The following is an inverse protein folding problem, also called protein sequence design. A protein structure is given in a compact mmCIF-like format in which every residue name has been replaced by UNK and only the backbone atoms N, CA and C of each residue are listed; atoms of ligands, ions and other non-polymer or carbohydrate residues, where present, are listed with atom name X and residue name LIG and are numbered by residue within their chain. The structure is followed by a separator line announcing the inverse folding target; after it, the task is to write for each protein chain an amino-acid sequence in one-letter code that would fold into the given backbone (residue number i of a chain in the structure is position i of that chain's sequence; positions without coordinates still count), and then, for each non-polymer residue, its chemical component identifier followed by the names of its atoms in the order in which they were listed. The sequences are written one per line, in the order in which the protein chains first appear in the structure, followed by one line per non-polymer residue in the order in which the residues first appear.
data_IF_989557023068
#
_entry.id   IF_989557023068
#
_cell.length_a   1.000
_cell.length_b   1.000
_cell.length_c   1.000
_cell.angle_alpha   90.00
_cell.angle_beta   90.00
_cell.angle_gamma   90.00
#
_symmetry.space_group_name_H-M   'P 1'
#
loop_
_entity.id
_entity.type
_entity.pdbx_description
1 polymer ?
#
# COMPACT_ATOMS: atom_id res chain seq x y z
N UNK A 1 25.55 3.82 6.17
CA UNK A 1 24.93 3.96 7.48
C UNK A 1 24.60 5.42 7.58
N UNK A 2 24.42 6.65 6.80
CA UNK A 2 23.18 7.41 6.72
C UNK A 2 21.83 7.32 6.69
N UNK A 3 21.16 6.43 5.45
CA UNK A 3 20.18 6.10 5.07
C UNK A 3 19.52 5.09 6.57
N UNK A 4 20.36 4.58 6.76
CA UNK A 4 19.61 3.63 7.78
C UNK A 4 18.93 4.54 9.16
N UNK A 5 20.56 5.50 9.31
CA UNK A 5 19.83 6.02 10.47
C UNK A 5 18.46 7.01 10.70
N UNK A 6 18.30 7.33 9.06
CA UNK A 6 17.11 8.40 8.79
C UNK A 6 15.92 7.40 8.74
N UNK A 7 16.14 6.15 8.25
CA UNK A 7 15.31 5.20 8.23
C UNK A 7 14.75 4.90 9.83
N UNK A 8 15.54 4.71 10.38
CA UNK A 8 15.21 4.27 12.14
C UNK A 8 14.56 5.42 12.89
N UNK A 9 15.20 6.70 12.47
CA UNK A 9 13.88 7.93 12.81
C UNK A 9 12.42 7.84 12.20
N UNK A 10 12.56 8.04 10.90
CA UNK A 10 11.16 7.82 10.23
C UNK A 10 10.56 6.17 11.05
N UNK A 11 10.99 5.20 11.26
CA UNK A 11 10.39 4.11 11.78
C UNK A 11 9.75 4.20 13.42
N UNK A 12 10.81 5.05 14.29
CA UNK A 12 9.85 5.32 15.28
C UNK A 12 8.80 6.56 15.03
N UNK A 13 9.01 7.32 14.22
CA UNK A 13 7.85 8.38 14.19
C UNK A 13 6.69 7.69 14.11
N UNK A 14 7.02 6.63 12.87
CA UNK A 14 5.56 5.91 12.47
C UNK A 14 5.24 5.08 14.03
N UNK A 15 5.53 4.56 14.87
CA UNK A 15 5.46 3.33 16.01
C UNK A 15 5.02 4.03 16.63
N UNK A 16 5.53 5.78 16.81
CA UNK A 16 4.62 6.81 18.20
C UNK A 16 3.42 7.43 17.67
N UNK A 17 2.78 6.89 16.25
CA UNK A 17 1.45 7.54 16.01
C UNK A 17 0.57 6.13 16.20
N UNK A 18 -0.32 6.03 17.26
CA UNK A 18 -1.14 4.67 17.58
C UNK A 18 -1.82 4.31 16.85
N UNK A 19 -2.30 6.21 16.45
CA UNK A 19 -3.93 6.11 15.40
C UNK A 19 -3.80 5.88 14.10
N UNK A 20 -2.48 6.20 13.75
CA UNK A 20 -2.79 5.53 12.07
C UNK A 20 -2.11 4.18 12.52
N UNK A 21 -1.40 3.61 13.24
CA UNK A 21 -1.25 2.30 13.54
C UNK A 21 -2.57 1.01 13.50
N UNK A 22 -3.20 1.56 14.41
CA UNK A 22 -4.53 1.00 14.61
C UNK A 22 -5.42 0.94 13.57
N UNK A 23 -5.65 2.30 12.90
CA UNK A 23 -6.36 2.32 11.32
C UNK A 23 -5.39 1.55 10.32
N UNK A 24 -4.38 1.49 10.00
CA UNK A 24 -3.41 1.16 8.65
C UNK A 24 -3.47 -0.61 9.30
N UNK A 25 -3.21 -1.16 10.55
CA UNK A 25 -2.82 -2.61 10.68
C UNK A 25 -4.32 -3.39 10.72
N UNK A 26 -4.96 -2.51 11.80
CA UNK A 26 -6.59 -2.88 12.61
C UNK A 26 -7.84 -3.04 11.38
N UNK A 27 -7.85 -1.48 10.93
CA UNK A 27 -9.09 -1.85 9.92
C UNK A 27 -8.96 -2.73 8.68
N UNK A 28 -8.18 -3.01 7.97
CA UNK A 28 -8.12 -4.05 7.32
C UNK A 28 -8.81 -5.10 8.18
N UNK A 29 -7.77 -5.53 9.22
CA UNK A 29 -8.14 -6.77 9.82
C UNK A 29 -9.70 -6.91 10.63
N UNK A 30 -10.27 -6.09 10.75
CA UNK A 30 -11.78 -5.78 11.26
C UNK A 30 -12.80 -5.90 10.01
N UNK A 31 -12.44 -5.60 8.60
CA UNK A 31 -13.13 -5.73 7.63
C UNK A 31 -13.07 -6.78 6.84
N UNK A 32 -11.87 -7.96 7.36
CA UNK A 32 -11.77 -9.42 7.26
C UNK A 32 -12.44 -10.15 7.71
N UNK A 33 -12.44 -9.84 9.05
CA UNK A 33 -13.46 -10.63 10.08
C UNK A 33 -14.92 -10.00 9.67
N UNK A 34 -15.17 -9.23 9.46
CA UNK A 34 -17.03 -8.48 9.26
C UNK A 34 -17.43 -9.43 7.91
N UNK A 35 -16.64 -9.01 6.73
CA UNK A 35 -17.24 -10.01 5.73
C UNK A 35 -17.05 -11.38 5.66
N UNK A 36 -15.41 -11.72 6.37
CA UNK A 36 -15.92 -13.46 6.61
C UNK A 36 -17.53 -13.77 7.88
N UNK A 37 -17.77 -13.35 8.31
CA UNK A 37 -18.55 -13.41 9.15
C UNK A 37 -20.03 -13.52 8.46
N UNK A 38 -19.88 -12.33 7.73
CA UNK A 38 -21.13 -11.96 6.40
C UNK A 38 -21.32 -13.20 5.82
N UNK A 39 -19.85 -13.35 5.13
CA UNK A 39 -20.01 -14.51 4.48
C UNK A 39 -20.55 -16.15 4.87
N UNK A 40 -19.89 -16.25 6.19
CA UNK A 40 -20.59 -17.60 6.80
C UNK A 40 -22.47 -17.24 7.06
N UNK A 41 -22.97 -16.46 6.81
CA UNK A 41 -24.51 -16.44 7.17
C UNK A 41 -25.14 -16.05 5.47
N UNK A 42 -24.49 -16.02 4.34
CA UNK A 42 -24.59 -16.15 3.27
C UNK A 42 -24.63 -17.12 2.56
N UNK A 43 -25.84 -17.67 1.61
CA UNK A 43 -25.78 -19.06 0.84
C UNK A 43 -24.61 -18.74 -0.44
N UNK A 44 -24.50 -17.20 -0.80
CA UNK A 44 -23.83 -17.33 -1.99
C UNK A 44 -22.60 -16.94 -1.79
N UNK A 45 -21.32 -17.08 -2.24
CA UNK A 45 -20.03 -17.18 -2.19
C UNK A 45 -19.49 -16.10 -2.97
N UNK A 46 -19.94 -14.69 -2.16
CA UNK A 46 -19.52 -13.36 -2.78
C UNK A 46 -18.17 -13.11 -2.14
N UNK A 47 -18.11 -13.23 -0.57
CA UNK A 47 -16.57 -13.37 0.22
C UNK A 47 -16.11 -14.27 0.43
N UNK A 48 -15.64 -15.38 -0.69
CA UNK A 48 -14.83 -16.46 -0.80
C UNK A 48 -13.55 -16.17 -0.08
N UNK A 49 -12.79 -16.39 1.18
CA UNK A 49 -11.63 -16.40 1.43
C UNK A 49 -10.36 -16.54 1.34
N UNK A 50 -10.78 -17.24 0.32
CA UNK A 50 -9.19 -17.12 -0.85
C UNK A 50 -9.19 -15.63 -2.16
N UNK A 51 -10.50 -15.13 -2.07
CA UNK A 51 -10.17 -14.20 -2.82
C UNK A 51 -10.25 -12.94 -2.09
N UNK A 52 -11.08 -13.20 -0.93
CA UNK A 52 -11.34 -11.93 0.25
C UNK A 52 -9.93 -11.61 1.03
N UNK A 53 -9.32 -12.38 1.12
CA UNK A 53 -7.69 -12.03 1.63
C UNK A 53 -6.49 -11.64 1.08
N UNK A 54 -6.57 -11.87 -0.23
CA UNK A 54 -5.39 -11.17 -0.92
C UNK A 54 -6.14 -9.83 -0.88
N UNK A 55 -7.34 -9.27 -1.26
CA UNK A 55 -8.04 -8.60 -1.78
C UNK A 55 -7.60 -7.34 -0.41
N UNK A 56 -8.44 -7.72 0.41
CA UNK A 56 -7.89 -7.12 1.53
C UNK A 56 -6.88 -6.43 2.09
N UNK A 57 -5.66 -7.87 2.04
CA UNK A 57 -4.59 -7.60 2.04
C UNK A 57 -3.91 -6.37 1.64
N UNK A 58 -4.39 -6.09 0.11
CA UNK A 58 -3.58 -5.49 -0.51
C UNK A 58 -4.49 -3.78 -0.17
N UNK A 59 -5.88 -3.85 -0.05
CA UNK A 59 -6.47 -2.56 0.11
C UNK A 59 -5.81 -2.05 1.56
N UNK A 60 -5.12 -3.13 2.37
CA UNK A 60 -4.15 -2.24 3.87
C UNK A 60 -3.14 -1.15 3.46
N UNK A 61 -2.65 -2.19 1.99
CA UNK A 61 -1.54 -1.02 1.70
C UNK A 61 -1.83 0.64 1.57
N UNK A 62 -3.12 0.59 1.00
CA UNK A 62 -3.83 2.04 0.70
C UNK A 62 -3.47 2.69 2.22
N UNK A 63 -3.45 2.42 2.96
CA UNK A 63 -3.12 3.21 4.28
C UNK A 63 -1.21 3.48 4.45
N UNK A 64 -0.67 2.89 3.49
CA UNK A 64 0.38 3.08 3.97
C UNK A 64 0.86 4.37 2.84
N UNK A 65 0.25 4.43 2.20
CA UNK A 65 0.20 5.84 1.03
C UNK A 65 -0.21 6.75 1.89
N UNK A 66 -0.93 6.80 2.85
CA UNK A 66 -1.13 7.98 3.77
C UNK A 66 0.01 7.66 5.06
N UNK A 67 0.42 6.73 5.51
CA UNK A 67 1.98 7.21 6.63
C UNK A 67 2.90 7.58 5.81
N UNK A 68 3.22 7.59 4.50
CA UNK A 68 4.53 7.81 3.83
C UNK A 68 3.96 8.94 3.50
N UNK A 69 2.81 9.55 3.22
CA UNK A 69 2.74 11.06 2.57
C UNK A 69 2.74 11.67 3.93
N UNK A 70 2.13 11.54 4.93
CA UNK A 70 2.11 12.16 6.38
C UNK A 70 3.56 12.50 7.22
N UNK A 71 4.41 11.27 6.24
CA UNK A 71 6.02 11.49 7.15
C UNK A 71 5.96 12.84 6.52
N UNK A 72 6.08 12.72 5.07
CA UNK A 72 7.26 13.53 4.33
C UNK A 72 5.88 15.01 4.47
N UNK A 73 5.04 14.89 4.64
CA UNK A 73 4.77 16.49 4.56
C UNK A 73 4.38 16.97 5.97
N UNK A 74 4.90 16.32 6.87
CA UNK A 74 5.22 16.59 8.36
C UNK A 74 6.72 17.25 8.29
N UNK A 75 7.48 16.50 8.20
CA UNK A 75 8.75 16.74 7.60
C UNK A 75 8.97 18.32 6.56
N UNK A 76 8.69 18.27 5.75
CA UNK A 76 8.53 19.38 5.04
C UNK A 76 7.45 20.80 6.05
N UNK A 77 7.23 20.41 6.33
CA UNK A 77 6.42 21.72 7.19
C UNK A 77 7.05 22.04 8.68
N UNK A 78 8.03 21.23 8.87
CA UNK A 78 9.04 21.10 10.09
C UNK A 78 10.34 21.98 9.45
N UNK A 79 10.87 23.01 10.35
CA UNK A 79 12.70 23.11 10.42
C UNK A 79 13.33 22.44 9.89
N UNK A 80 12.89 20.73 9.90
CA UNK A 80 13.55 19.52 10.18
C UNK A 80 14.27 18.92 8.48
N UNK A 81 13.43 19.76 7.57
CA UNK A 81 14.05 18.91 6.22
C UNK A 81 14.98 19.89 6.05
N UNK A 82 15.12 21.21 6.18
CA UNK A 82 16.34 22.40 5.99
C UNK A 82 17.21 21.75 6.37
N UNK A 83 17.26 21.52 7.76
CA UNK A 83 18.49 20.84 8.52
C UNK A 83 19.16 19.72 7.75
N UNK A 84 17.98 18.88 7.44
CA UNK A 84 18.43 17.63 6.51
C UNK A 84 19.27 18.04 5.06
N UNK A 85 18.34 19.02 4.16
CA UNK A 85 18.99 19.46 3.22
C UNK A 85 21.01 19.99 3.27
N UNK A 86 21.52 20.36 4.71
CA UNK A 86 22.75 20.81 4.52
C UNK A 86 23.29 19.49 5.08
N UNK A 87 22.84 18.53 5.34
CA UNK A 87 23.58 16.94 5.18
C UNK A 87 23.91 16.17 3.50
N UNK A 88 24.86 15.67 3.58
CA UNK A 88 25.77 15.25 2.19
C UNK A 88 24.52 13.98 1.95
N UNK A 89 23.40 14.14 2.41
CA UNK A 89 22.55 12.82 1.45
C UNK A 89 22.01 13.58 0.23
N UNK A 90 21.91 12.55 -1.05
CA UNK A 90 21.33 12.86 -1.72
C UNK A 90 19.89 12.18 -2.10
N UNK A 91 19.39 13.43 -2.75
CA UNK A 91 17.28 12.48 -2.95
C UNK A 91 16.83 11.48 -3.01
N UNK A 92 17.36 10.41 -3.84
CA UNK A 92 17.07 9.36 -3.45
C UNK A 92 17.18 8.71 -2.52
N UNK A 93 18.67 9.25 -1.65
CA UNK A 93 18.16 8.50 -0.48
C UNK A 93 17.98 8.71 0.57
N UNK A 94 16.75 9.85 0.40
CA UNK A 94 15.74 10.74 1.24
C UNK A 94 14.85 9.39 1.13
N UNK A 95 13.92 9.52 0.00
CA UNK A 95 12.92 8.37 -0.56
C UNK A 95 13.30 7.40 -0.08
N UNK A 96 14.41 6.75 -0.72
CA UNK A 96 14.80 5.20 0.36
C UNK A 96 14.39 5.34 1.77
N UNK A 97 14.61 6.50 2.15
CA UNK A 97 14.77 6.15 4.02
C UNK A 97 13.43 6.37 4.45
N UNK A 98 12.35 7.31 3.74
CA UNK A 98 11.24 6.58 4.00
C UNK A 98 10.42 5.72 3.58
N UNK A 99 11.59 5.16 2.92
CA UNK A 99 10.31 4.06 2.22
C UNK A 99 10.53 2.59 3.18
N UNK A 100 11.85 2.41 3.68
CA UNK A 100 12.31 1.14 4.01
C UNK A 100 11.75 1.06 5.02
N UNK A 101 11.29 1.83 6.12
CA UNK A 101 10.58 1.92 7.50
C UNK A 101 8.95 1.13 7.67
N UNK A 102 8.51 1.71 6.43
CA UNK A 102 6.95 0.99 5.82
C UNK A 102 6.90 0.21 5.16
N UNK A 103 8.16 -0.26 4.32
CA UNK A 103 7.79 -1.48 3.58
C UNK A 103 7.52 -2.93 4.62
N UNK A 104 8.39 -2.97 6.38
CA UNK A 104 8.25 -4.04 6.86
C UNK A 104 7.18 -3.84 7.45
N UNK A 105 6.07 -3.02 7.92
CA UNK A 105 4.97 -2.71 8.37
C UNK A 105 3.94 -3.02 7.23
N UNK A 106 4.04 -2.85 5.95
CA UNK A 106 2.97 -3.84 5.06
C UNK A 106 3.31 -5.04 5.10
N UNK A 107 4.66 -5.53 5.04
CA UNK A 107 4.40 -7.23 5.12
C UNK A 107 3.58 -7.49 6.52
N UNK A 108 3.62 -6.94 7.66
CA UNK A 108 3.40 -7.03 8.97
C UNK A 108 2.38 -7.20 8.37
N UNK A 109 1.21 -6.14 8.47
CA UNK A 109 0.06 -6.05 7.83
C UNK A 109 -0.66 -7.26 7.22
N UNK A 110 0.23 -6.97 6.12
CA UNK A 110 -0.46 -8.81 4.84
C UNK A 110 -0.62 -9.83 6.05
N UNK A 111 0.79 -9.94 6.31
CA UNK A 111 0.80 -11.33 7.44
C UNK A 111 -0.48 -11.16 8.44
N UNK A 112 -1.13 -10.45 8.94
CA UNK A 112 -2.29 -10.48 10.18
C UNK A 112 -3.41 -10.57 9.16
N UNK A 113 -3.35 -10.21 8.16
CA UNK A 113 -4.60 -10.67 7.60
C UNK A 113 -4.14 -11.81 7.02
N UNK A 114 -3.57 -12.71 6.53
CA UNK A 114 -3.40 -14.07 6.25
C UNK A 114 -3.22 -15.12 7.21
N UNK A 115 -2.95 -14.23 8.93
CA UNK A 115 -3.31 -15.37 9.64
C UNK A 115 -4.28 -15.66 10.20
N UNK A 116 -5.24 -14.07 10.21
CA UNK A 116 -6.27 -13.98 10.30
C UNK A 116 -7.68 -15.08 9.55
N UNK A 117 -7.13 -14.70 8.27
CA UNK A 117 -8.20 -15.94 6.80
C UNK A 117 -7.38 -17.37 7.68
N UNK A 118 -6.61 -17.75 8.27
CA UNK A 118 -6.26 -18.99 8.10
C UNK A 118 -7.36 -19.34 9.45
N UNK A 119 -7.97 -18.37 10.15
CA UNK A 119 -8.90 -19.08 11.31
C UNK A 119 -10.48 -19.17 10.30
N UNK A 120 -10.76 -18.57 9.43
CA UNK A 120 -11.86 -18.17 8.57
C UNK A 120 -11.75 -19.53 7.68
N UNK A 121 -10.61 -20.32 7.38
CA UNK A 121 -10.88 -21.42 6.34
C UNK A 121 -9.56 -21.35 5.38
N UNK A 122 -8.61 -20.09 4.93
CA UNK A 122 -7.75 -20.49 4.30
C UNK A 122 -6.92 -21.94 4.74
N UNK A 123 -6.68 -22.14 2.98
CA UNK A 123 -5.83 -23.82 3.61
C UNK A 123 -4.24 -22.95 4.02
N UNK A 124 -3.48 -23.42 4.74
CA UNK A 124 -2.04 -23.64 4.45
C UNK A 124 -1.41 -24.09 3.80
N UNK A 125 -0.84 -23.37 2.97
CA UNK A 125 0.11 -23.60 2.08
C UNK A 125 1.38 -22.43 1.92
N UNK A 126 2.39 -23.21 1.03
CA UNK A 126 4.03 -22.26 0.99
C UNK A 126 3.57 -21.18 0.00
N UNK A 127 2.26 -20.59 -0.42
CA UNK A 127 1.78 -19.93 -1.18
C UNK A 127 1.17 -18.48 -0.38
N UNK A 128 1.31 -18.58 0.77
CA UNK A 128 1.06 -17.63 1.68
C UNK A 128 2.41 -16.87 1.65
N UNK A 129 3.75 -17.80 2.07
CA UNK A 129 4.85 -17.01 1.92
C UNK A 129 5.22 -16.03 0.83
N UNK A 130 5.00 -16.84 -0.46
CA UNK A 130 5.16 -16.32 -1.45
C UNK A 130 4.13 -14.68 -1.67
N UNK A 131 2.73 -14.88 -1.37
CA UNK A 131 2.04 -13.64 -0.83
C UNK A 131 2.94 -12.46 -0.64
N UNK A 132 3.54 -13.29 0.92
CA UNK A 132 4.09 -11.97 1.67
C UNK A 132 5.30 -11.30 1.15
N UNK A 133 5.70 -11.83 -0.06
CA UNK A 133 6.91 -11.49 -0.89
C UNK A 133 6.46 -11.01 -2.17
N UNK A 134 5.26 -11.16 -2.72
CA UNK A 134 4.96 -10.28 -3.40
C UNK A 134 4.37 -9.07 -3.03
N UNK A 135 3.93 -9.05 -1.70
CA UNK A 135 3.34 -7.63 -0.66
C UNK A 135 4.16 -6.84 -0.93
N UNK A 136 6.08 -6.94 -0.97
CA UNK A 136 7.30 -5.85 -1.06
C UNK A 136 6.91 -4.91 -2.64
N UNK A 137 6.56 -5.64 -3.34
CA UNK A 137 6.74 -4.46 -4.87
C UNK A 137 5.30 -3.99 -4.55
N UNK A 138 4.70 -4.72 -4.61
CA UNK A 138 3.02 -3.90 -4.16
C UNK A 138 3.17 -2.37 -3.08
N UNK A 139 3.91 -3.06 -1.71
CA UNK A 139 4.24 -1.75 -1.01
C UNK A 139 4.38 -0.33 -1.41
N UNK A 140 6.03 -1.11 -2.25
CA UNK A 140 6.63 0.07 -3.13
C UNK A 140 5.69 0.87 -4.00
N UNK A 141 4.88 0.19 -4.50
CA UNK A 141 4.12 1.04 -5.77
C UNK A 141 2.92 2.13 -4.01
N UNK A 142 2.05 1.49 -3.45
CA UNK A 142 1.49 2.75 -2.26
C UNK A 142 2.40 3.34 -2.02
N UNK A 143 3.17 2.52 -1.55
CA UNK A 143 4.48 4.10 -0.15
C UNK A 143 5.12 5.23 -1.31
N UNK A 144 5.49 4.97 -2.62
CA UNK A 144 5.90 6.11 -3.91
C UNK A 144 4.86 6.70 -4.16
N UNK A 145 3.36 6.72 -4.12
CA UNK A 145 2.15 7.24 -4.63
C UNK A 145 2.18 8.13 -3.25
N UNK A 146 2.17 7.37 -2.37
CA UNK A 146 2.24 8.05 -0.54
C UNK A 146 3.72 9.84 -0.64
N UNK A 147 4.43 9.19 -1.21
CA UNK A 147 5.98 9.67 -0.89
C UNK A 147 5.65 11.14 -2.07
N UNK A 148 4.85 10.69 -3.01
CA UNK A 148 4.60 11.77 -4.32
C UNK A 148 3.53 13.03 -3.80
N UNK A 149 2.45 12.10 -2.82
CA UNK A 149 1.07 13.51 -2.43
C UNK A 149 2.30 14.03 -1.36
N UNK A 150 2.45 13.48 -0.32
CA UNK A 150 3.32 14.31 0.74
C UNK A 150 4.56 15.05 0.18
N UNK A 151 5.64 15.34 -0.85
CA UNK A 151 6.29 15.99 -1.28
C UNK A 151 5.59 17.29 -1.81
N UNK A 152 4.09 17.42 -1.95
CA UNK A 152 3.42 17.94 -3.13
C UNK A 152 2.38 18.64 -2.22
N UNK A 153 1.94 17.93 -1.48
CA UNK A 153 0.67 18.55 -0.59
C UNK A 153 0.89 18.98 1.25
N UNK A 154 0.61 19.62 1.76
CA UNK A 154 1.06 19.94 3.21
C UNK A 154 0.10 18.86 3.92
N UNK A 155 0.23 18.69 5.26
CA UNK A 155 -0.54 17.37 6.31
C UNK A 155 -1.76 17.70 6.42
N UNK A 156 -2.45 18.60 6.33
CA UNK A 156 -4.03 18.90 5.98
C UNK A 156 -4.75 18.12 5.27
N UNK A 157 -3.99 18.46 3.62
CA UNK A 157 -4.14 18.07 2.27
C UNK A 157 -4.43 16.36 1.96
N UNK A 158 -2.92 16.01 2.93
CA UNK A 158 -2.93 14.56 2.46
C UNK A 158 -3.70 13.53 3.65
N UNK A 159 -4.56 14.10 4.60
CA UNK A 159 -5.31 13.01 5.06
C UNK A 159 -6.63 12.87 3.90
N UNK A 160 -7.10 14.13 3.90
CA UNK A 160 -8.18 14.54 2.47
C UNK A 160 -7.97 13.22 1.43
N UNK A 161 -6.75 13.85 0.66
CA UNK A 161 -6.37 13.04 -0.67
C UNK A 161 -5.79 11.39 -0.24
N UNK A 162 -4.88 11.05 0.87
CA UNK A 162 -4.38 9.60 0.84
C UNK A 162 -5.25 8.93 1.60
N UNK A 163 -5.90 9.50 2.82
CA UNK A 163 -7.00 8.64 3.74
C UNK A 163 -8.81 8.77 2.78
N UNK A 164 -8.74 9.70 2.77
CA UNK A 164 -10.09 9.97 1.77
C UNK A 164 -9.96 9.05 0.29
N UNK A 165 -9.66 10.26 -0.12
CA UNK A 165 -9.79 9.80 -1.92
C UNK A 165 -9.20 9.04 -2.54
N UNK A 166 -8.12 8.60 -1.86
CA UNK A 166 -7.07 7.23 -2.75
C UNK A 166 -7.33 6.06 -2.11
N UNK A 167 -7.48 6.32 -0.73
CA UNK A 167 -8.58 4.78 -0.19
C UNK A 167 -9.20 4.44 -0.83
N UNK A 168 -10.23 4.97 -1.22
CA UNK A 168 -12.11 4.56 -1.71
C UNK A 168 -11.47 4.61 -2.79
N UNK A 169 -11.31 5.18 -4.24
CA UNK A 169 -10.76 5.02 -5.41
C UNK A 169 -9.98 4.02 -5.82
N UNK A 170 -8.58 3.30 -5.04
CA UNK A 170 -7.75 2.35 -5.08
C UNK A 170 -8.89 1.17 -4.84
N UNK A 171 -9.62 1.12 -3.74
CA UNK A 171 -10.58 -0.18 -3.38
C UNK A 171 -11.60 -0.28 -4.57
N UNK A 172 -12.21 0.76 -4.67
CA UNK A 172 -13.06 0.68 -5.93
C UNK A 172 -12.87 0.00 -7.57
N UNK A 173 -11.52 0.73 -8.01
CA UNK A 173 -10.70 0.30 -9.06
C UNK A 173 -10.35 -0.85 -9.23
N UNK A 174 -9.68 -1.64 -7.81
CA UNK A 174 -8.70 -3.10 -7.38
C UNK A 174 -10.07 -4.38 -7.68
N UNK A 175 -11.43 -4.07 -7.47
CA UNK A 175 -12.20 -5.03 -7.73
C UNK A 175 -11.94 -5.86 -6.03
N UNK A 176 -11.74 -5.54 -5.04
CA UNK A 176 -11.50 -5.96 -4.13
C UNK A 176 -13.52 -6.23 -3.25
N UNK A 177 -14.17 -5.43 -3.73
CA UNK A 177 -15.36 -5.65 -3.37
C UNK A 177 -16.57 -6.11 -4.51
N UNK A 178 -16.33 -6.12 -5.51
CA UNK A 178 -16.97 -6.66 -6.70
C UNK A 178 -16.39 -7.02 -7.62
N UNK A 179 -16.90 -8.15 -8.33
CA UNK A 179 -16.06 -7.98 -10.01
C UNK A 179 -16.07 -6.99 -10.55
N UNK A 180 -15.50 -6.18 -11.58
CA UNK A 180 -15.06 -5.18 -12.42
C UNK A 180 -15.94 -5.41 -13.44
N UNK A 181 -15.79 -6.53 -13.52
CA UNK A 181 -17.18 -6.88 -14.99
C UNK A 181 -18.54 -6.92 -14.29
N UNK A 182 -19.27 -7.06 -13.02
CA UNK A 182 -20.61 -6.09 -13.01
C UNK A 182 -20.81 -4.71 -13.68
N UNK A 183 -19.74 -4.23 -13.68
CA UNK A 183 -19.84 -2.61 -13.85
C UNK A 183 -19.61 -2.52 -15.51
N UNK A 184 -18.52 -3.09 -15.90
CA UNK A 184 -18.15 -3.33 -17.41
C UNK A 184 -17.80 -2.09 -17.95
N UNK A 185 -17.94 -2.07 -18.84
CA UNK A 185 -17.66 -0.86 -20.13
C UNK A 185 -16.69 -0.26 -20.01
N UNK A 186 -16.90 1.45 -19.56
CA UNK A 186 -15.51 2.50 -19.35
C UNK A 186 -15.10 1.90 -17.82
N UNK A 187 -16.03 1.71 -16.83
CA UNK A 187 -15.11 1.61 -15.84
C UNK A 187 -14.08 0.65 -15.68
N UNK A 188 -14.41 -0.78 -16.19
CA UNK A 188 -13.89 -1.94 -16.69
C UNK A 188 -12.31 -1.32 -16.71
N UNK A 189 -12.69 -0.84 -18.33
CA UNK A 189 -11.28 -0.58 -18.90
C UNK A 189 -10.10 0.42 -18.19
N UNK A 190 -10.43 1.56 -17.07
CA UNK A 190 -10.24 2.07 -16.49
C UNK A 190 -9.33 1.66 -15.38
N UNK A 191 -10.27 0.59 -14.58
CA UNK A 191 -9.74 -0.04 -14.09
C UNK A 191 -8.41 -0.71 -14.10
N UNK A 192 -9.15 -1.60 -15.29
CA UNK A 192 -7.67 -2.50 -15.46
C UNK A 192 -6.44 -1.74 -16.51
N UNK A 193 -6.41 -0.53 -16.65
CA UNK A 193 -5.05 0.41 -16.74
C UNK A 193 -4.39 0.63 -15.56
N UNK A 194 -4.81 0.68 -14.64
CA UNK A 194 -4.77 0.74 -13.44
C UNK A 194 -3.89 -0.06 -12.62
N UNK A 195 -2.57 0.24 -12.10
CA UNK A 195 -2.26 -0.77 -11.15
C UNK A 195 -2.83 -1.47 -10.07
N UNK A 196 -3.82 -1.18 -9.55
CA UNK A 196 -4.59 -1.48 -8.55
C UNK A 196 -4.98 -2.61 -8.39
N UNK A 197 -5.91 -3.33 -9.93
CA UNK A 197 -6.31 -4.68 -9.77
C UNK A 197 -5.00 -5.37 -10.60
N UNK A 198 -4.61 -5.10 -10.69
CA UNK A 198 -3.55 -5.90 -11.23
C UNK A 198 -2.87 -5.99 -9.85
N UNK A 199 -2.71 -5.84 -8.48
CA UNK A 199 -2.08 -5.87 -7.57
C UNK A 199 -2.75 -6.67 -6.76
N UNK A 200 -4.47 -6.68 -6.72
CA UNK A 200 -5.54 -7.53 -6.33
C UNK A 200 -5.06 -9.12 -7.27
N UNK A 201 -5.12 -8.63 -8.36
CA UNK A 201 -4.99 -10.48 -9.30
C UNK A 201 -3.52 -10.52 -8.91
N UNK A 202 -2.54 -9.86 -8.59
CA UNK A 202 -1.73 -10.97 -8.22
C UNK A 202 -1.06 -11.65 -7.11
N UNK A 203 -2.09 -11.08 -5.86
CA UNK A 203 -2.33 -11.52 -4.75
C UNK A 203 -2.90 -12.60 -5.15
N UNK A 204 -4.11 -12.74 -5.57
CA UNK A 204 -5.01 -13.77 -5.44
C UNK A 204 -4.43 -15.39 -6.35
N UNK A 205 -4.08 -14.61 -7.49
CA UNK A 205 -3.20 -15.55 -8.47
C UNK A 205 -1.97 -16.56 -7.91
N UNK A 206 -1.31 -15.55 -7.05
CA UNK A 206 -0.28 -16.45 -6.03
C UNK A 206 -1.08 -17.07 -4.79
N UNK A 207 -2.26 -16.62 -4.17
CA UNK A 207 -2.98 -17.39 -3.39
C UNK A 207 -3.19 -18.86 -4.01
N UNK A 208 -3.97 -18.86 -4.76
CA UNK A 208 -4.72 -19.58 -5.87
C UNK A 208 -3.74 -20.92 -5.78
N UNK A 209 -2.21 -20.29 -6.10
CA UNK A 209 -1.60 -21.35 -6.76
C UNK A 209 -1.54 -21.48 -8.32
N UNK A 210 -2.26 -20.54 -8.85
CA UNK A 210 -1.89 -20.56 -10.31
C UNK A 210 -1.11 -19.48 -10.63
N UNK A 211 -0.04 -19.94 -11.06
CA UNK A 211 0.76 -18.69 -11.45
C UNK A 211 0.93 -18.61 -12.98
N UNK A 212 -0.16 -19.01 -13.71
CA UNK A 212 -0.29 -18.35 -15.05
C UNK A 212 -0.84 -16.86 -15.01
N UNK A 213 -0.51 -16.20 -15.91
CA UNK A 213 -0.34 -14.73 -15.77
C UNK A 213 0.00 -13.48 -14.86
N UNK A 214 0.13 -14.43 -13.51
CA UNK A 214 1.19 -14.05 -12.41
C UNK A 214 2.12 -12.87 -12.91
N UNK A 215 2.93 -13.18 -14.04
CA UNK A 215 4.17 -12.11 -14.45
C UNK A 215 3.68 -11.30 -14.83
N UNK A 216 2.43 -10.58 -15.83
CA UNK A 216 2.25 -9.68 -16.47
C UNK A 216 1.66 -9.01 -14.87
N UNK A 217 0.96 -8.85 -14.27
CA UNK A 217 0.31 -8.25 -13.31
C UNK A 217 1.70 -7.68 -12.87
N UNK A 218 2.80 -8.64 -11.75
CA UNK A 218 3.43 -8.15 -11.51
C UNK A 218 4.80 -7.13 -12.29
N UNK A 219 4.89 -7.44 -13.75
CA UNK A 219 5.48 -6.71 -14.46
C UNK A 219 4.85 -5.17 -14.89
N UNK A 220 3.44 -4.90 -14.58
CA UNK A 220 2.55 -4.10 -14.44
C UNK A 220 2.41 -2.73 -12.95
N UNK A 221 2.91 -3.98 -11.79
CA UNK A 221 3.03 -3.10 -10.83
C UNK A 221 4.70 -2.48 -10.83
N UNK A 222 5.63 -3.36 -10.88
CA UNK A 222 6.86 -2.85 -11.05
C UNK A 222 6.73 -1.60 -12.24
N UNK A 223 6.41 -1.64 -13.13
CA UNK A 223 6.41 -0.91 -14.28
C UNK A 223 5.71 0.80 -13.68
N UNK A 224 4.67 0.70 -12.98
CA UNK A 224 3.42 1.24 -11.88
C UNK A 224 5.01 2.07 -10.78
N UNK A 225 5.33 0.86 -10.21
CA UNK A 225 6.11 1.29 -8.58
C UNK A 225 7.23 2.62 -9.48
N UNK A 226 7.79 1.67 -10.23
CA UNK A 226 8.93 2.35 -10.91
C UNK A 226 8.81 4.21 -11.17
N UNK A 227 7.43 4.42 -12.08
CA UNK A 227 7.43 5.92 -12.55
C UNK A 227 6.95 6.36 -11.29
N UNK A 228 6.28 6.25 -10.35
CA UNK A 228 6.34 6.87 -9.00
C UNK A 228 7.12 7.17 -8.53
N UNK A 229 7.78 6.29 -8.05
CA UNK A 229 9.60 6.56 -7.42
C UNK A 229 10.16 7.49 -8.09
N UNK A 230 10.32 7.48 -9.44
CA UNK A 230 11.03 8.28 -10.19
C UNK A 230 10.32 9.60 -10.05
N UNK A 231 9.18 9.75 -9.96
CA UNK A 231 7.76 11.13 -9.57
C UNK A 231 7.87 11.32 -8.34
N UNK A 232 7.98 10.79 -7.48
CA UNK A 232 8.03 10.99 -6.20
C UNK A 232 10.04 11.27 -5.91
N UNK A 233 11.00 11.21 -6.28
CA UNK A 233 12.05 11.97 -6.25
C UNK A 233 12.08 13.22 -6.93
N UNK A 234 11.64 13.02 -8.51
CA UNK A 234 11.30 14.86 -8.87
C UNK A 234 10.65 15.79 -8.17
N UNK A 235 9.92 15.28 -7.50
CA UNK A 235 8.62 16.48 -6.91
C UNK A 235 9.26 16.55 -5.69
N UNK A 236 10.02 15.81 -4.84
CA UNK A 236 11.24 16.06 -3.71
C UNK A 236 12.11 17.32 -4.28
N UNK A 237 13.32 16.57 -5.13
CA UNK A 237 14.01 17.78 -5.66
C UNK A 237 13.25 19.38 -6.10
N UNK A 238 12.36 19.19 -6.48
CA UNK A 238 11.67 20.39 -6.88
C UNK A 238 11.34 21.30 -5.74
N UNK A 239 11.07 20.90 -4.53
CA UNK A 239 10.63 21.69 -3.50
C UNK A 239 12.02 21.35 -2.95
N UNK A 240 12.71 20.73 -2.49
CA UNK A 240 14.07 21.09 -2.73
C UNK A 240 14.62 22.49 -3.15
N UNK A 241 14.25 22.69 -4.00
CA UNK A 241 15.01 24.04 -4.86
C UNK A 241 13.81 25.32 -4.36
N UNK A 242 13.08 25.18 -4.28
CA UNK A 242 12.06 26.03 -3.67
C UNK A 242 12.18 26.68 -2.09
N UNK A 243 13.22 25.98 -1.36
CA UNK A 243 12.81 26.48 -0.02
C UNK A 243 14.61 27.16 0.13
#
# INVERSE_FOLDING_TARGET
MRILTFSKRCAKEILRDPVNLAFGLGFPLILLLLLSAIQANIPVELFAIESLAPGVAVFGLSFMTLFSATLVAKDRESSFLQRLYTTPLKPHEFILGYMLPVIPISVGQSAICYIAALAFGLPISGYILLAMLVTVPISVLYISIGLLVGSLAGVKAVGGICGGLFTNLSAWLSGVWFDLSLVGGAFEKLANLLPFVHAVELQRAVISGNLDGTFVHLAVVLAYAAVMTVLAVVAFLKQMKKQ
#
